data_IF_831934055683
#
_entry.id   IF_831934055683
#
_cell.length_a   1.000
_cell.length_b   1.000
_cell.length_c   1.000
_cell.angle_alpha   90.00
_cell.angle_beta   90.00
_cell.angle_gamma   90.00
#
_symmetry.space_group_name_H-M   'P 1'
#
loop_
_entity.id
_entity.type
_entity.pdbx_description
1 polymer ?
#
# COMPACT_ATOMS: atom_id res chain seq x y z
N UNK A 1 -11.18 -11.53 -9.85
CA UNK A 1 -11.89 -10.58 -9.06
C UNK A 1 -11.09 -10.73 -7.58
N UNK A 2 -11.27 -9.37 -6.99
CA UNK A 2 -10.72 -9.46 -6.07
C UNK A 2 -12.43 -9.49 -5.24
N UNK A 3 -12.46 -10.37 -4.16
CA UNK A 3 -13.73 -10.36 -3.10
C UNK A 3 -13.90 -8.95 -2.37
N UNK A 4 -14.72 -8.02 -2.28
CA UNK A 4 -15.20 -6.93 -1.16
C UNK A 4 -15.49 -7.59 -0.32
N UNK A 5 -15.66 -6.66 1.03
CA UNK A 5 -16.64 -7.31 2.25
C UNK A 5 -18.06 -7.93 2.04
N UNK A 6 -18.53 -8.65 2.58
CA UNK A 6 -20.30 -9.03 2.35
C UNK A 6 -20.74 -9.03 1.48
N UNK A 7 -19.55 -9.73 0.31
CA UNK A 7 -20.07 -10.36 -1.26
C UNK A 7 -20.63 -11.72 -0.72
N UNK A 8 -21.47 -12.58 -1.29
CA UNK A 8 -21.79 -14.05 -0.72
C UNK A 8 -21.95 -14.67 -2.36
N UNK A 9 -21.50 -15.81 -2.37
CA UNK A 9 -22.17 -16.52 -3.47
C UNK A 9 -23.28 -16.61 -3.96
N UNK A 10 -23.09 -16.65 -5.27
CA UNK A 10 -24.47 -16.09 -6.31
C UNK A 10 -24.90 -14.67 -6.15
N UNK A 11 -24.09 -13.75 -6.00
CA UNK A 11 -24.58 -12.40 -6.43
C UNK A 11 -23.77 -11.84 -7.18
N UNK A 12 -24.70 -10.94 -8.30
CA UNK A 12 -24.11 -10.61 -9.21
C UNK A 12 -23.58 -9.41 -9.13
N UNK A 13 -21.96 -9.51 -10.11
CA UNK A 13 -21.41 -8.25 -9.97
C UNK A 13 -21.48 -7.70 -11.74
N UNK A 14 -21.16 -6.45 -11.67
CA UNK A 14 -21.18 -5.36 -12.98
C UNK A 14 -20.06 -4.81 -13.10
N UNK A 15 -19.34 -4.62 -14.64
CA UNK A 15 -18.13 -4.27 -14.50
C UNK A 15 -18.60 -3.33 -16.29
N UNK A 16 -18.44 -1.71 -16.15
CA UNK A 16 -18.43 -0.97 -16.68
C UNK A 16 -18.95 0.26 -16.70
N UNK A 17 -19.44 1.20 -17.56
CA UNK A 17 -19.59 2.85 -17.50
C UNK A 17 -21.35 2.80 -16.70
N UNK A 18 -21.41 3.64 -16.26
CA UNK A 18 -22.76 3.80 -15.31
C UNK A 18 -23.23 3.08 -15.14
N UNK A 19 -23.04 2.18 -14.20
CA UNK A 19 -23.32 1.05 -13.26
C UNK A 19 -23.63 1.52 -12.16
N UNK A 20 -24.81 0.63 -11.61
CA UNK A 20 -25.48 0.56 -10.22
C UNK A 20 -24.35 0.83 -9.17
N UNK A 21 -24.14 1.92 -7.93
CA UNK A 21 -23.36 1.93 -7.07
C UNK A 21 -23.62 0.83 -6.30
N UNK A 22 -23.19 -0.09 -6.24
CA UNK A 22 -23.61 -1.32 -5.42
C UNK A 22 -22.32 -2.12 -5.27
N UNK A 23 -22.03 -2.67 -3.90
CA UNK A 23 -20.59 -3.11 -3.46
C UNK A 23 -20.08 -4.25 -4.39
N UNK A 24 -18.60 -4.30 -5.10
CA UNK A 24 -18.63 -5.29 -6.08
C UNK A 24 -18.95 -5.07 -7.63
N UNK A 25 -19.47 -3.76 -7.62
CA UNK A 25 -19.25 -3.46 -8.86
C UNK A 25 -18.47 -2.58 -9.56
N UNK A 26 -17.56 -3.04 -10.79
CA UNK A 26 -16.44 -1.99 -10.77
C UNK A 26 -16.62 -0.94 -12.30
N UNK A 27 -16.47 0.27 -11.88
CA UNK A 27 -16.74 1.39 -12.74
C UNK A 27 -15.52 2.61 -13.08
N UNK A 28 -15.53 3.24 -14.28
CA UNK A 28 -14.47 4.30 -14.27
C UNK A 28 -14.90 5.36 -12.84
N UNK A 29 -14.06 6.07 -12.79
CA UNK A 29 -13.71 6.31 -11.35
C UNK A 29 -14.14 7.94 -11.62
N UNK A 30 -14.90 8.34 -12.77
CA UNK A 30 -15.33 9.13 -13.01
C UNK A 30 -17.07 9.37 -12.94
N UNK A 31 -17.82 7.69 -12.69
CA UNK A 31 -19.06 7.54 -12.70
C UNK A 31 -19.17 6.88 -10.78
N UNK A 32 -18.11 7.38 -10.18
CA UNK A 32 -18.34 6.98 -8.80
C UNK A 32 -18.38 8.22 -7.71
N UNK A 33 -19.05 8.53 -6.74
CA UNK A 33 -19.51 9.55 -5.74
C UNK A 33 -18.21 9.61 -5.21
N UNK A 34 -18.15 10.89 -4.41
CA UNK A 34 -16.74 11.47 -3.82
C UNK A 34 -17.39 11.21 -2.58
N UNK A 35 -16.25 10.35 -1.83
CA UNK A 35 -16.61 9.91 0.04
C UNK A 35 -16.86 8.42 -0.20
N UNK A 36 -16.88 7.69 -1.21
CA UNK A 36 -17.19 5.82 -1.28
C UNK A 36 -15.97 5.82 -1.30
N UNK A 37 -15.76 4.44 -0.32
CA UNK A 37 -14.83 3.68 -0.72
C UNK A 37 -14.55 2.50 -1.80
N UNK A 38 -13.78 3.03 -2.30
CA UNK A 38 -13.31 1.60 -3.42
C UNK A 38 -12.04 1.01 -3.10
N UNK A 39 -11.99 -0.29 -4.11
CA UNK A 39 -10.59 -0.89 -3.78
C UNK A 39 -10.28 -1.05 -5.37
N UNK A 40 -9.31 -2.24 -5.11
CA UNK A 40 -8.56 -2.52 -6.32
C UNK A 40 -8.66 -1.41 -7.78
N UNK A 41 -7.94 -0.42 -7.56
CA UNK A 41 -7.81 1.30 -8.11
C UNK A 41 -7.04 0.91 -9.44
N UNK A 42 -7.22 1.13 -10.78
CA UNK A 42 -6.23 1.34 -11.65
C UNK A 42 -5.36 2.63 -11.22
N UNK A 43 -3.71 2.55 -11.94
CA UNK A 43 -3.22 4.03 -11.91
C UNK A 43 -3.71 4.65 -13.12
N UNK A 44 -4.01 3.91 -14.26
CA UNK A 44 -3.82 4.23 -15.93
C UNK A 44 -5.03 3.23 -16.52
N UNK A 45 -5.73 3.92 -17.31
CA UNK A 45 -6.50 3.09 -18.03
C UNK A 45 -6.18 1.98 -18.87
N UNK A 46 -6.94 1.03 -18.48
CA UNK A 46 -6.71 -0.79 -19.05
C UNK A 46 -4.75 -1.42 -18.57
N UNK A 47 -4.44 -0.65 -17.28
CA UNK A 47 -3.35 -0.92 -16.82
C UNK A 47 -3.33 -1.86 -15.77
N UNK A 48 -4.87 -2.41 -15.65
CA UNK A 48 -4.74 -3.47 -14.51
C UNK A 48 -5.44 -2.87 -12.69
N UNK A 49 -5.69 -3.13 -11.94
CA UNK A 49 -5.97 -2.69 -10.72
C UNK A 49 -4.52 -3.06 -10.15
N UNK A 50 -3.95 -1.57 -9.73
CA UNK A 50 -2.80 -1.64 -8.87
C UNK A 50 -2.81 -1.33 -6.78
N UNK A 51 -3.94 -0.06 -7.03
CA UNK A 51 -3.68 0.20 -5.77
C UNK A 51 -4.82 -0.42 -4.71
N UNK A 52 -5.44 -0.47 -3.43
CA UNK A 52 -5.36 -0.87 -2.29
C UNK A 52 -6.41 -2.58 -2.68
N UNK A 53 -5.40 -3.52 -3.00
CA UNK A 53 -5.53 -4.69 -3.15
C UNK A 53 -4.51 -5.68 -1.73
N UNK A 54 -4.77 -5.26 -1.11
CA UNK A 54 -3.88 -5.94 0.05
C UNK A 54 -5.21 -6.46 0.96
N UNK A 55 -5.58 -7.11 1.49
CA UNK A 55 -6.48 -7.88 2.43
C UNK A 55 -7.51 -6.41 3.50
N UNK A 56 -8.45 -6.26 3.33
CA UNK A 56 -8.97 -5.10 4.28
C UNK A 56 -8.76 -3.74 3.99
N UNK A 57 -7.93 -3.34 2.40
CA UNK A 57 -7.63 -2.46 1.87
C UNK A 57 -8.66 -1.92 0.95
N UNK A 58 -9.06 -0.39 1.34
CA UNK A 58 -9.71 0.70 0.61
C UNK A 58 -9.01 1.90 0.58
N UNK A 59 -9.68 2.83 -0.42
CA UNK A 59 -9.03 4.39 -0.32
C UNK A 59 -10.55 5.23 -0.86
N UNK A 60 -10.19 6.23 -0.97
CA UNK A 60 -11.64 7.30 -0.89
C UNK A 60 -11.19 7.90 -2.36
N UNK A 61 -12.75 8.07 -2.65
CA UNK A 61 -12.63 9.80 -3.90
C UNK A 61 -12.59 10.44 -3.09
N UNK A 62 -11.80 11.73 -3.14
CA UNK A 62 -12.03 13.07 -2.21
C UNK A 62 -12.53 14.04 -3.10
N UNK A 63 -12.70 13.71 -4.48
CA UNK A 63 -12.95 15.15 -5.35
C UNK A 63 -12.60 14.63 -6.58
N UNK A 64 -12.98 15.40 -7.66
CA UNK A 64 -12.67 15.62 -8.95
C UNK A 64 -11.64 16.83 -9.46
N UNK A 65 -10.83 16.66 -10.60
CA UNK A 65 -9.88 17.86 -10.69
C UNK A 65 -9.80 17.59 -12.16
N UNK A 66 -10.90 17.79 -13.26
CA UNK A 66 -11.02 17.91 -14.49
C UNK A 66 -11.28 16.49 -15.09
N UNK A 67 -10.13 16.25 -15.81
CA UNK A 67 -9.86 15.22 -16.08
C UNK A 67 -9.18 13.89 -15.07
N UNK A 68 -8.83 13.92 -14.12
CA UNK A 68 -8.65 13.39 -13.09
C UNK A 68 -9.69 13.37 -11.45
N UNK A 69 -9.39 11.72 -11.07
CA UNK A 69 -10.18 11.71 -9.74
C UNK A 69 -9.01 11.87 -8.56
N UNK A 70 -9.23 12.82 -7.84
CA UNK A 70 -8.53 12.93 -6.49
C UNK A 70 -8.93 11.40 -5.53
N UNK A 71 -7.52 10.59 -5.17
CA UNK A 71 -8.16 9.84 -4.51
C UNK A 71 -7.15 9.58 -3.29
N UNK A 72 -7.88 9.09 -2.25
CA UNK A 72 -7.20 9.85 -0.81
C UNK A 72 -6.68 8.25 -0.40
N UNK A 73 -5.25 8.02 0.08
CA UNK A 73 -5.00 6.71 0.11
C UNK A 73 -4.71 6.21 1.52
N UNK A 74 -4.64 5.16 2.19
CA UNK A 74 -4.79 4.53 3.11
C UNK A 74 -3.71 5.24 4.05
N UNK A 75 -2.15 5.65 3.53
CA UNK A 75 -1.38 6.13 3.58
C UNK A 75 -1.59 7.84 4.20
N UNK A 76 -2.81 8.27 4.19
CA UNK A 76 -3.22 9.83 4.11
C UNK A 76 -2.72 10.27 2.99
N UNK A 77 -1.99 10.21 1.65
CA UNK A 77 -1.24 10.53 0.44
C UNK A 77 -2.43 10.78 -0.06
N UNK A 78 -2.88 12.40 -1.11
CA UNK A 78 -3.89 12.33 -2.03
C UNK A 78 -3.08 12.02 -3.11
N UNK A 79 -3.61 10.94 -4.54
CA UNK A 79 -3.38 11.56 -5.67
C UNK A 79 -4.02 11.60 -6.72
N UNK A 80 -3.97 11.66 -7.80
CA UNK A 80 -4.22 12.52 -9.17
C UNK A 80 -4.46 11.35 -10.02
N UNK A 81 -5.39 10.61 -10.45
CA UNK A 81 -5.44 9.24 -11.24
C UNK A 81 -6.65 9.40 -12.34
N UNK A 82 -5.98 8.92 -13.52
CA UNK A 82 -7.29 9.40 -14.80
C UNK A 82 -8.68 8.69 -14.32
N UNK A 83 -9.93 9.72 -14.64
CA UNK A 83 -10.84 9.49 -14.52
C UNK A 83 -11.42 7.85 -15.50
N UNK A 84 -11.15 7.99 -16.31
CA UNK A 84 -11.16 7.02 -17.23
C UNK A 84 -10.72 5.78 -16.66
N UNK A 85 -9.60 5.57 -15.50
CA UNK A 85 -9.52 4.44 -14.89
C UNK A 85 -10.69 3.47 -13.80
N UNK A 86 -10.33 2.27 -14.16
CA UNK A 86 -11.35 1.41 -13.65
C UNK A 86 -11.29 1.29 -11.92
N UNK A 87 -11.78 1.25 -11.10
CA UNK A 87 -12.02 0.98 -9.59
C UNK A 87 -13.36 0.08 -9.08
N UNK A 88 -13.24 -0.70 -8.61
CA UNK A 88 -14.36 -1.62 -7.68
C UNK A 88 -14.81 -0.94 -6.55
N UNK A 89 -16.23 -0.61 -6.04
CA UNK A 89 -17.03 -0.30 -5.47
C UNK A 89 -16.44 -1.44 -3.93
N UNK A 90 -16.48 -1.26 -2.77
CA UNK A 90 -16.54 -1.12 -1.36
C UNK A 90 -15.01 -1.13 -0.68
N UNK A 91 -15.09 -2.41 0.49
CA UNK A 91 -13.92 -2.01 1.00
C UNK A 91 -13.04 -3.60 0.71
N UNK A 92 -11.79 -4.03 0.58
CA UNK A 92 -11.54 -5.96 0.27
C UNK A 92 -12.02 -6.33 1.62
N UNK A 93 -12.32 -7.84 1.89
CA UNK A 93 -12.21 -8.30 2.30
C UNK A 93 -10.99 -8.72 3.57
N UNK A 94 -11.35 -9.96 4.49
CA UNK A 94 -10.67 -10.43 5.35
C UNK A 94 -9.33 -9.40 6.23
N UNK A 95 -9.77 -8.08 7.26
CA UNK A 95 -9.74 -7.14 7.59
C UNK A 95 -8.97 -7.41 8.30
N UNK A 96 -8.81 -8.45 9.12
CA UNK A 96 -7.99 -9.27 10.46
C UNK A 96 -6.64 -9.73 9.75
N UNK A 97 -6.53 -10.22 8.66
CA UNK A 97 -5.31 -10.63 8.23
C UNK A 97 -4.24 -9.87 8.43
N UNK A 98 -4.28 -8.53 8.75
CA UNK A 98 -3.22 -7.72 9.44
C UNK A 98 -2.95 -8.43 10.82
N UNK A 99 -3.89 -8.62 11.62
CA UNK A 99 -4.05 -9.11 13.02
C UNK A 99 -3.55 -10.72 13.64
N UNK A 100 -3.24 -12.03 12.33
CA UNK A 100 -3.23 -13.06 12.39
C UNK A 100 -1.20 -13.22 13.00
N UNK A 101 -0.95 -13.79 14.18
CA UNK A 101 -0.04 -14.25 14.63
C UNK A 101 0.93 -15.20 14.00
N UNK A 102 1.59 -15.60 13.47
CA UNK A 102 1.99 -16.46 12.67
C UNK A 102 2.44 -18.02 13.88
N UNK A 103 2.48 -17.20 15.28
CA UNK A 103 2.75 -18.10 15.99
C UNK A 103 4.23 -19.00 15.96
N UNK A 104 4.52 -19.57 15.26
CA UNK A 104 5.90 -20.72 15.12
C UNK A 104 6.62 -20.16 13.76
N UNK A 105 8.05 -20.21 13.96
CA UNK A 105 9.13 -19.95 12.83
C UNK A 105 8.65 -21.02 11.26
N UNK A 106 8.26 -22.07 11.65
CA UNK A 106 8.38 -22.99 10.74
C UNK A 106 7.12 -22.22 9.61
N UNK A 107 5.92 -21.35 10.25
CA UNK A 107 4.93 -21.33 9.70
C UNK A 107 5.35 -20.02 8.52
N UNK A 108 6.26 -19.28 8.79
CA UNK A 108 6.75 -18.73 8.13
C UNK A 108 7.79 -19.00 6.85
N UNK A 109 7.98 -19.83 6.90
CA UNK A 109 8.80 -21.08 5.97
C UNK A 109 8.00 -21.31 5.36
N UNK A 110 6.92 -21.69 5.47
CA UNK A 110 6.19 -22.66 4.78
C UNK A 110 4.86 -21.05 3.90
N UNK A 111 5.52 -20.44 4.34
CA UNK A 111 4.95 -18.62 3.48
C UNK A 111 6.43 -18.69 2.66
N UNK A 112 7.15 -19.10 2.44
CA UNK A 112 8.16 -18.79 1.85
C UNK A 112 9.53 -17.89 2.37
N UNK A 113 8.79 -17.24 3.70
CA UNK A 113 9.70 -16.66 4.50
C UNK A 113 11.38 -17.16 5.02
N UNK A 114 12.29 -16.69 4.01
CA UNK A 114 13.32 -17.09 4.81
C UNK A 114 13.94 -16.40 6.50
N UNK A 115 14.88 -16.86 7.03
CA UNK A 115 15.42 -15.89 8.42
C UNK A 115 16.35 -15.24 7.52
N UNK A 116 16.21 -13.99 8.39
CA UNK A 116 17.12 -12.50 8.21
C UNK A 116 18.18 -12.45 9.24
N UNK A 117 19.53 -12.57 8.69
CA UNK A 117 20.48 -12.11 10.02
C UNK A 117 20.84 -10.59 9.37
N UNK A 118 20.87 -10.35 11.01
CA UNK A 118 21.07 -8.58 11.61
C UNK A 118 22.16 -8.08 11.11
N UNK A 119 22.46 -6.89 10.58
CA UNK A 119 23.79 -6.58 10.56
C UNK A 119 24.68 -6.36 11.70
N UNK A 120 24.37 -6.47 12.83
CA UNK A 120 24.98 -6.27 13.98
C UNK A 120 25.95 -7.84 14.07
N UNK A 121 25.28 -8.76 13.66
CA UNK A 121 26.08 -10.07 13.92
C UNK A 121 26.58 -10.24 12.56
N UNK A 122 26.85 -9.75 11.38
CA UNK A 122 28.08 -9.63 10.13
C UNK A 122 29.42 -9.03 10.54
N UNK A 123 30.14 -9.56 9.84
CA UNK A 123 31.88 -8.92 9.98
C UNK A 123 31.58 -7.60 9.74
N UNK A 124 32.91 -6.40 9.71
CA UNK A 124 32.48 -5.09 9.68
C UNK A 124 32.79 -4.43 8.08
N UNK A 125 32.99 -5.84 6.88
CA UNK A 125 33.47 -5.62 5.62
C UNK A 125 31.65 -5.54 5.60
N UNK A 126 30.90 -6.96 5.94
CA UNK A 126 29.38 -6.99 5.24
C UNK A 126 28.54 -5.75 5.71
N UNK A 127 28.98 -5.06 6.60
CA UNK A 127 27.86 -4.19 7.31
C UNK A 127 28.33 -3.08 7.99
N UNK A 128 27.77 -2.13 8.02
CA UNK A 128 28.72 -0.92 9.01
C UNK A 128 28.15 -1.25 10.25
N UNK A 129 26.72 -1.52 10.76
CA UNK A 129 27.18 -2.33 12.08
C UNK A 129 27.97 -3.34 12.35
N UNK A 130 28.71 -4.24 11.70
CA UNK A 130 29.62 -5.26 11.39
C UNK A 130 30.44 -5.27 12.80
N UNK A 131 31.22 -6.05 13.29
CA UNK A 131 32.38 -6.16 14.12
C UNK A 131 32.03 -6.30 15.80
N UNK A 132 32.84 -6.49 16.87
CA UNK A 132 32.91 -6.38 18.27
C UNK A 132 33.05 -7.67 18.59
N UNK A 133 33.27 -7.80 20.10
CA UNK A 133 33.42 -8.70 20.57
C UNK A 133 32.21 -9.04 21.61
N UNK A 134 31.81 -10.67 21.36
CA UNK A 134 30.54 -10.80 21.79
C UNK A 134 28.90 -10.18 21.62
N UNK A 135 28.24 -9.83 22.15
CA UNK A 135 27.23 -8.73 22.20
C UNK A 135 27.51 -7.50 21.72
N UNK A 136 28.12 -7.10 21.03
CA UNK A 136 28.50 -5.77 20.68
C UNK A 136 27.14 -4.56 20.38
N UNK A 137 27.18 -3.33 20.43
CA UNK A 137 25.90 -2.19 20.16
C UNK A 137 26.46 -1.97 18.42
N UNK A 138 25.37 -1.58 18.17
CA UNK A 138 25.48 -1.14 16.41
C UNK A 138 26.46 -0.27 16.46
N UNK A 139 27.28 0.77 17.35
CA UNK A 139 28.29 1.95 17.88
C UNK A 139 28.01 2.95 16.70
N UNK A 140 26.33 3.02 15.87
CA UNK A 140 26.12 4.24 15.35
C UNK A 140 24.57 4.38 14.88
N UNK A 141 24.09 5.37 14.33
CA UNK A 141 23.26 5.05 13.99
C UNK A 141 22.48 4.27 12.98
N UNK A 142 20.95 4.10 13.00
CA UNK A 142 20.16 2.87 12.22
C UNK A 142 20.94 3.19 10.78
N UNK A 143 21.56 2.16 9.91
CA UNK A 143 21.90 2.20 8.23
C UNK A 143 21.80 0.83 7.83
N UNK A 144 21.25 1.58 6.49
CA UNK A 144 21.18 0.35 5.24
C UNK A 144 22.66 -0.42 5.33
N UNK A 145 22.78 -2.01 4.67
CA UNK A 145 24.50 -2.04 4.18
C UNK A 145 25.25 -1.37 3.63
N UNK A 146 24.25 -0.40 2.81
CA UNK A 146 25.00 0.84 1.91
C UNK A 146 25.22 2.00 2.23
N UNK A 147 25.21 1.86 3.87
CA UNK A 147 25.58 3.12 4.69
C UNK A 147 23.98 4.40 4.83
N UNK A 148 23.33 4.05 3.96
CA UNK A 148 22.20 4.57 4.00
C UNK A 148 21.40 4.92 5.40
N UNK A 149 20.54 5.72 5.73
CA UNK A 149 20.14 6.01 7.05
C UNK A 149 18.86 4.90 7.29
N UNK A 150 18.53 4.38 8.03
CA UNK A 150 17.49 3.62 8.34
C UNK A 150 16.47 4.33 8.94
N UNK A 151 16.65 5.62 9.12
CA UNK A 151 14.93 6.56 9.88
C UNK A 151 15.29 7.95 9.08
N UNK A 152 14.19 8.35 8.51
CA UNK A 152 14.06 9.30 8.11
C UNK A 152 13.76 9.82 7.09
N UNK A 153 15.26 9.02 6.53
CA UNK A 153 15.69 9.39 4.94
C UNK A 153 14.50 8.74 3.91
N UNK A 154 14.48 10.24 3.11
CA UNK A 154 13.21 10.18 1.94
C UNK A 154 13.94 9.28 1.14
N UNK A 155 13.42 8.01 0.60
CA UNK A 155 13.87 7.29 -0.51
C UNK A 155 13.00 6.92 -1.81
N UNK A 156 11.93 7.92 -1.69
CA UNK A 156 11.74 8.29 -2.92
C UNK A 156 12.26 8.89 -3.72
N UNK A 157 12.58 8.68 -5.05
CA UNK A 157 13.31 9.56 -5.87
C UNK A 157 12.71 9.85 -7.57
N UNK A 158 11.74 9.12 -7.55
CA UNK A 158 10.89 9.43 -8.79
C UNK A 158 9.79 10.40 -9.33
N UNK A 159 11.04 11.40 -9.90
CA UNK A 159 10.19 13.21 -10.31
C UNK A 159 9.23 12.63 -10.97
N UNK A 160 9.09 11.61 -12.25
CA UNK A 160 8.24 11.39 -13.10
C UNK A 160 6.71 11.29 -12.51
N UNK A 161 6.48 11.33 -11.56
CA UNK A 161 5.34 10.64 -10.96
C UNK A 161 5.04 11.49 -9.65
N UNK A 162 5.61 12.52 -9.82
CA UNK A 162 5.28 13.48 -8.41
C UNK A 162 4.66 14.39 -8.64
N UNK A 163 4.12 15.06 -9.89
CA UNK A 163 2.99 15.51 -10.42
C UNK A 163 1.68 15.06 -10.24
N UNK A 164 1.42 14.29 -9.78
CA UNK A 164 0.36 13.23 -9.82
C UNK A 164 0.05 13.18 -8.19
N UNK A 165 1.16 13.57 -7.28
CA UNK A 165 0.81 13.81 -5.80
C UNK A 165 0.58 15.16 -5.55
N UNK A 166 -0.44 15.30 -5.44
CA UNK A 166 -1.62 16.21 -4.69
C UNK A 166 -1.03 16.67 -2.98
N UNK A 167 -1.23 15.85 -2.30
CA UNK A 167 -1.06 15.72 -1.02
C UNK A 167 -0.15 14.58 -0.43
N UNK A 168 1.25 14.49 0.42
CA UNK A 168 1.84 14.13 0.60
C UNK A 168 1.20 13.54 1.98
N UNK A 169 1.67 12.29 2.14
CA UNK A 169 1.29 11.66 3.72
C UNK A 169 2.04 12.49 4.53
N UNK A 170 1.24 12.37 5.88
CA UNK A 170 1.61 13.48 7.05
C UNK A 170 2.93 12.58 7.64
N UNK A 171 3.97 13.55 7.33
CA UNK A 171 5.32 12.71 8.67
C UNK A 171 4.54 12.80 9.93
N UNK A 172 4.73 11.31 10.55
CA UNK A 172 4.46 11.78 12.29
C UNK A 172 5.05 12.46 12.97
N UNK A 173 4.74 13.69 12.84
CA UNK A 173 5.34 14.65 14.07
C UNK A 173 6.08 13.80 15.09
N UNK A 174 7.30 13.64 15.03
CA UNK A 174 8.02 12.59 16.21
C UNK A 174 7.79 13.40 17.18
N UNK A 175 6.62 12.76 18.56
CA UNK A 175 6.68 14.05 19.68
C UNK A 175 7.93 13.14 20.70
N UNK A 176 8.46 14.29 20.77
CA UNK A 176 10.02 14.59 21.74
C UNK A 176 9.37 14.68 22.95
#
# INVERSE_FOLDING_TARGET
>A
YLAPQKIQEGDKVENGPKKEIKVGNCMPLQDIPVGINIHNVEIQPGGGGKIARSAGASVTISGMDGNYSLIKLASGEVRKIDSRSLATIGVLSNPDQKNIKIGKAGRSRWLGRRPHTRGVVKNPVDHPHGGGEGKSAGGRHPVSPTGQSAKGLKTRDNKRTDKFIVKRRNKRKDTK
#
